data_IF_580606831775
#
_entry.id   IF_580606831775
#
_cell.length_a   1.000
_cell.length_b   1.000
_cell.length_c   1.000
_cell.angle_alpha   90.00
_cell.angle_beta   90.00
_cell.angle_gamma   90.00
#
_symmetry.space_group_name_H-M   'P 1'
#
loop_
_entity.id
_entity.type
_entity.pdbx_description
1 polymer ?
#
# COMPACT_ATOMS: atom_id res chain seq x y z
N UNK A 1 -4.54 14.84 -18.01
CA UNK A 1 -4.63 14.08 -16.67
C UNK A 1 -3.47 15.06 -15.43
N UNK A 2 -3.78 15.44 -14.82
CA UNK A 2 -2.69 16.28 -13.85
C UNK A 2 -1.13 15.54 -13.69
N UNK A 3 -1.77 13.92 -14.03
CA UNK A 3 -0.18 13.14 -13.76
C UNK A 3 0.44 12.52 -14.92
N UNK A 4 1.91 12.31 -14.81
CA UNK A 4 2.84 12.30 -15.92
C UNK A 4 3.44 10.86 -15.96
N UNK A 5 3.20 9.80 -15.42
CA UNK A 5 3.58 8.73 -14.88
C UNK A 5 4.42 8.36 -15.66
N UNK A 6 5.36 8.84 -16.95
CA UNK A 6 6.38 9.06 -18.31
C UNK A 6 7.15 9.54 -17.50
N UNK A 7 7.43 10.49 -16.25
CA UNK A 7 7.81 11.45 -15.39
C UNK A 7 7.79 11.71 -14.21
N UNK A 8 7.10 10.88 -13.39
CA UNK A 8 6.89 11.20 -12.13
C UNK A 8 7.18 10.05 -11.47
N UNK A 9 7.62 9.47 -10.05
CA UNK A 9 7.86 8.39 -9.37
C UNK A 9 6.50 8.20 -9.12
N UNK A 10 5.54 6.88 -8.88
CA UNK A 10 4.73 6.71 -8.00
C UNK A 10 4.27 6.84 -6.63
N UNK A 11 5.39 7.46 -6.19
CA UNK A 11 5.09 7.95 -4.57
C UNK A 11 5.04 9.70 -4.98
N UNK A 12 4.93 9.99 -5.90
CA UNK A 12 5.02 12.04 -6.18
C UNK A 12 3.74 11.95 -6.76
N UNK A 13 3.24 10.67 -7.96
CA UNK A 13 1.83 10.78 -8.35
C UNK A 13 0.67 10.68 -6.99
N UNK A 14 1.32 9.34 -5.85
CA UNK A 14 0.30 9.59 -4.85
C UNK A 14 0.10 10.71 -4.10
N UNK A 15 0.50 11.25 -3.85
CA UNK A 15 1.14 12.26 -2.93
C UNK A 15 0.15 13.42 -3.61
N UNK A 16 -0.38 13.85 -4.75
CA UNK A 16 -0.53 14.93 -5.93
C UNK A 16 -2.09 14.33 -5.86
N UNK A 17 -2.30 13.03 -6.44
CA UNK A 17 -3.42 12.73 -5.86
C UNK A 17 -3.91 12.35 -4.72
N UNK A 18 -3.49 12.48 -3.64
CA UNK A 18 -3.82 12.85 -1.91
C UNK A 18 -4.57 14.01 -1.81
N UNK A 19 -4.15 15.15 -2.44
CA UNK A 19 -4.21 16.34 -2.49
C UNK A 19 -5.77 16.45 -2.55
N UNK A 20 -6.04 15.81 -3.39
CA UNK A 20 -7.90 15.87 -4.18
C UNK A 20 -8.42 14.88 -3.67
N UNK A 21 -8.14 13.73 -2.98
CA UNK A 21 -8.90 12.86 -2.45
C UNK A 21 -9.94 13.24 -2.19
N UNK A 22 -11.28 12.65 -2.10
CA UNK A 22 -12.61 12.55 -1.40
C UNK A 22 -12.68 12.10 -0.13
N UNK A 23 -13.32 13.66 0.52
CA UNK A 23 -13.70 13.22 2.21
C UNK A 23 -14.35 11.73 2.33
N UNK A 24 -14.23 10.91 4.01
CA UNK A 24 -14.80 10.01 3.82
C UNK A 24 -16.62 10.19 4.02
N UNK A 25 -16.78 11.59 4.14
CA UNK A 25 -18.46 11.61 4.09
C UNK A 25 -18.39 11.63 3.01
N UNK A 26 -18.01 12.25 1.81
CA UNK A 26 -17.93 12.44 0.33
C UNK A 26 -18.25 11.27 -0.30
N UNK A 27 -17.36 10.15 0.46
CA UNK A 27 -17.44 8.69 -0.11
C UNK A 27 -18.62 7.93 0.41
N UNK A 28 -18.95 8.78 1.52
CA UNK A 28 -20.51 7.83 2.37
C UNK A 28 -21.43 7.90 1.30
N UNK A 29 -21.84 9.32 0.79
CA UNK A 29 -22.62 10.02 0.11
C UNK A 29 -22.31 9.54 -1.57
N UNK A 30 -21.37 8.81 -2.52
CA UNK A 30 -21.02 8.80 -3.33
C UNK A 30 -21.29 7.19 -3.47
N UNK A 31 -21.09 6.50 -2.22
CA UNK A 31 -21.65 5.36 -2.58
C UNK A 31 -22.89 4.71 -2.45
N UNK A 32 -23.43 5.53 -1.43
CA UNK A 32 -24.86 5.36 -1.15
C UNK A 32 -24.71 4.67 0.14
N UNK A 33 -23.99 4.97 0.88
CA UNK A 33 -24.12 4.21 2.69
C UNK A 33 -24.32 4.97 3.32
N UNK A 34 -25.64 4.67 4.55
CA UNK A 34 -25.86 5.10 5.68
C UNK A 34 -24.79 5.56 6.61
N UNK A 35 -24.94 6.45 7.25
CA UNK A 35 -23.81 7.43 8.44
C UNK A 35 -23.81 6.15 9.67
N UNK A 36 -24.72 5.38 9.63
CA UNK A 36 -24.31 4.35 10.71
C UNK A 36 -23.70 3.32 10.76
N UNK A 37 -23.21 2.68 9.11
CA UNK A 37 -22.70 2.11 8.41
C UNK A 37 -21.00 2.59 8.31
N UNK A 38 -20.93 3.28 8.67
CA UNK A 38 -19.48 3.66 8.72
C UNK A 38 -18.88 4.35 10.12
N UNK A 39 -17.50 4.02 10.22
CA UNK A 39 -17.19 4.37 11.04
C UNK A 39 -15.87 5.43 10.55
N UNK A 40 -15.30 6.75 10.84
CA UNK A 40 -13.95 7.69 10.46
C UNK A 40 -13.37 6.92 11.14
N UNK A 41 -11.63 6.71 10.50
CA UNK A 41 -11.02 6.97 10.78
C UNK A 41 -10.08 7.59 10.08
N UNK A 42 -9.55 8.77 10.56
CA UNK A 42 -9.02 9.92 10.18
C UNK A 42 -9.42 9.83 9.15
N UNK A 43 -8.50 9.97 7.70
CA UNK A 43 -9.16 10.16 6.22
C UNK A 43 -9.56 9.18 5.37
N UNK A 44 -9.48 7.71 6.35
CA UNK A 44 -10.29 6.66 6.20
C UNK A 44 -11.50 6.59 6.77
N UNK A 45 -12.37 5.11 6.17
CA UNK A 45 -13.36 4.22 6.45
C UNK A 45 -13.18 2.98 7.09
N UNK A 46 -14.00 3.07 7.88
CA UNK A 46 -14.35 1.24 8.21
C UNK A 46 -15.62 1.17 7.79
N UNK A 47 -15.78 -0.06 7.30
CA UNK A 47 -17.33 0.02 7.25
C UNK A 47 -18.00 -1.54 8.00
N UNK A 48 -19.21 -1.00 8.31
CA UNK A 48 -19.79 -1.91 9.24
C UNK A 48 -20.61 -3.06 8.16
N UNK A 49 -20.12 -3.68 7.78
CA UNK A 49 -20.82 -4.82 6.49
C UNK A 49 -21.67 -5.61 6.75
N UNK A 50 -21.74 -6.00 8.03
CA UNK A 50 -23.19 -6.77 8.71
C UNK A 50 -24.42 -6.04 8.30
N UNK A 51 -24.26 -4.77 8.92
CA UNK A 51 -25.31 -3.79 8.53
C UNK A 51 -25.75 -3.37 7.18
N UNK A 52 -24.38 -3.24 6.21
CA UNK A 52 -24.77 -3.34 4.67
C UNK A 52 -25.32 -4.33 4.15
N UNK A 53 -24.59 -5.63 4.24
CA UNK A 53 -25.41 -7.19 4.03
C UNK A 53 -27.09 -6.92 4.39
N UNK A 54 -27.47 -6.71 5.38
CA UNK A 54 -28.65 -6.82 5.97
C UNK A 54 -29.69 -6.02 5.12
N UNK A 55 -29.36 -4.57 5.04
CA UNK A 55 -29.99 -3.43 4.39
C UNK A 55 -29.95 -4.03 2.79
N UNK A 56 -29.22 -4.36 2.18
CA UNK A 56 -29.23 -4.95 1.07
C UNK A 56 -29.37 -6.18 0.54
N UNK A 57 -29.30 -7.21 1.44
CA UNK A 57 -29.99 -8.67 0.88
C UNK A 57 -30.90 -8.87 0.03
N UNK A 58 -32.04 -8.19 -0.02
CA UNK A 58 -32.75 -8.27 -1.29
C UNK A 58 -32.71 -7.05 -2.84
N UNK A 59 -30.94 -6.86 -2.62
CA UNK A 59 -30.55 -6.43 -4.24
C UNK A 59 -29.72 -7.61 -4.59
N UNK A 60 -29.99 -7.49 -6.38
CA UNK A 60 -29.08 -8.45 -7.17
C UNK A 60 -28.28 -7.79 -6.80
N UNK A 61 -27.17 -9.28 -6.87
CA UNK A 61 -25.99 -9.14 -6.47
C UNK A 61 -24.94 -8.66 -7.96
N UNK A 62 -24.30 -7.57 -7.74
CA UNK A 62 -23.02 -7.31 -9.11
C UNK A 62 -22.23 -8.36 -9.83
N UNK A 63 -22.01 -8.23 -10.63
CA UNK A 63 -20.59 -9.53 -11.23
C UNK A 63 -19.34 -9.55 -10.24
N UNK A 64 -19.22 -10.77 -10.00
CA UNK A 64 -18.11 -10.82 -9.21
C UNK A 64 -16.75 -11.23 -9.76
N UNK A 65 -15.62 -10.33 -10.30
CA UNK A 65 -14.30 -11.28 -11.07
C UNK A 65 -13.65 -11.10 -9.89
N UNK A 66 -12.64 -12.68 -9.94
CA UNK A 66 -12.01 -12.75 -9.22
C UNK A 66 -10.24 -12.74 -9.86
N UNK A 67 -9.38 -12.34 -9.30
CA UNK A 67 -8.12 -12.08 -9.95
C UNK A 67 -7.07 -12.99 -8.72
N UNK A 68 -6.80 -13.85 -9.50
CA UNK A 68 -5.91 -15.15 -8.65
C UNK A 68 -4.66 -15.50 -9.67
N UNK A 69 -3.53 -16.16 -8.84
CA UNK A 69 -2.40 -17.01 -9.84
C UNK A 69 -2.14 -18.31 -8.97
N UNK A 70 -1.86 -19.24 -9.82
CA UNK A 70 -1.40 -20.35 -10.13
C UNK A 70 -0.99 -20.88 -9.15
N UNK A 71 0.47 -20.04 -9.01
CA UNK A 71 1.82 -20.17 -8.32
C UNK A 71 2.13 -19.21 -7.78
N UNK A 72 2.72 -19.14 -6.46
CA UNK A 72 3.18 -17.82 -6.01
C UNK A 72 4.89 -17.79 -6.45
N UNK A 73 5.52 -16.84 -7.04
CA UNK A 73 6.80 -16.42 -7.42
C UNK A 73 7.57 -15.72 -5.93
N UNK A 74 8.55 -15.61 -5.94
CA UNK A 74 9.80 -14.61 -5.15
C UNK A 74 9.06 -13.09 -5.46
N UNK A 75 8.92 -12.78 -6.98
CA UNK A 75 9.25 -11.31 -7.40
C UNK A 75 7.36 -11.24 -6.86
N UNK A 76 6.51 -12.19 -7.03
CA UNK A 76 4.97 -11.60 -6.69
C UNK A 76 4.65 -11.81 -8.66
N UNK A 77 3.17 -12.19 -8.84
CA UNK A 77 2.33 -12.39 -9.94
C UNK A 77 1.67 -11.05 -10.81
N UNK A 78 1.74 -10.06 -10.27
CA UNK A 78 1.26 -8.71 -10.56
C UNK A 78 -0.58 -8.94 -10.43
N UNK A 79 -1.05 -10.05 -8.76
CA UNK A 79 -2.29 -9.87 -9.10
C UNK A 79 -2.91 -8.50 -8.68
N UNK A 80 -2.00 -7.32 -8.10
CA UNK A 80 -3.10 -6.76 -7.32
C UNK A 80 -3.26 -5.19 -8.28
N UNK A 81 -1.82 -5.21 -9.31
CA UNK A 81 -1.44 -4.75 -10.26
C UNK A 81 -2.63 -4.91 -11.24
N UNK A 82 -2.47 -5.95 -11.33
CA UNK A 82 -3.93 -6.31 -12.47
C UNK A 82 -5.50 -6.18 -12.44
N UNK A 83 -5.81 -6.00 -10.89
CA UNK A 83 -7.06 -6.25 -10.46
C UNK A 83 -6.97 -4.33 -10.62
N UNK A 84 -5.92 -3.51 -9.93
CA UNK A 84 -6.25 -2.31 -9.96
C UNK A 84 -5.97 -1.79 -11.78
N UNK A 85 -5.82 -2.28 -12.24
CA UNK A 85 -5.83 -1.74 -13.62
C UNK A 85 -7.10 -2.02 -14.52
N UNK A 86 -7.47 -3.41 -14.28
CA UNK A 86 -9.09 -3.95 -14.26
C UNK A 86 -9.72 -2.78 -13.93
N UNK A 87 -9.85 -2.25 -12.61
CA UNK A 87 -10.55 -1.78 -11.93
C UNK A 87 -10.69 0.08 -13.04
N UNK A 88 -9.18 0.67 -13.48
CA UNK A 88 -9.24 1.86 -13.81
C UNK A 88 -10.05 1.71 -15.58
N UNK A 89 -9.59 0.62 -15.82
CA UNK A 89 -10.06 0.49 -17.48
C UNK A 89 -11.35 0.18 -17.39
N UNK A 90 -12.43 -0.26 -16.33
CA UNK A 90 -14.21 -0.62 -16.46
C UNK A 90 -14.16 0.87 -15.55
N UNK A 91 -13.54 1.56 -14.78
CA UNK A 91 -14.34 2.83 -14.69
C UNK A 91 -14.37 3.76 -15.58
N UNK A 92 -12.85 3.88 -16.61
CA UNK A 92 -12.71 4.80 -18.04
C UNK A 92 -13.87 4.52 -19.02
N UNK A 93 -14.56 3.22 -18.88
CA UNK A 93 -15.43 2.59 -19.98
C UNK A 93 -16.94 3.64 -18.72
N UNK A 94 -17.01 3.83 -17.99
CA UNK A 94 -17.65 4.61 -17.32
C UNK A 94 -18.59 3.25 -16.75
N UNK A 95 -18.36 2.31 -16.78
CA UNK A 95 -18.93 0.98 -15.64
C UNK A 95 -18.73 1.76 -13.88
N UNK A 96 -19.78 1.13 -13.19
CA UNK A 96 -19.67 1.14 -12.13
C UNK A 96 -19.10 -0.07 -11.50
N UNK A 97 -17.81 0.38 -10.98
CA UNK A 97 -16.80 -0.78 -10.44
C UNK A 97 -16.53 -0.55 -8.80
N UNK A 98 -16.00 -1.15 -8.05
CA UNK A 98 -15.14 -1.56 -7.16
C UNK A 98 -13.70 -2.46 -6.87
N UNK A 99 -13.17 -2.39 -5.68
CA UNK A 99 -12.39 -3.75 -5.64
C UNK A 99 -12.49 -3.78 -4.31
N UNK A 100 -12.38 -5.61 -3.85
CA UNK A 100 -11.91 -5.59 -2.93
C UNK A 100 -10.25 -6.34 -2.83
N UNK A 101 -9.49 -5.71 -2.37
CA UNK A 101 -7.91 -5.83 -2.06
C UNK A 101 -7.60 -5.86 -0.73
N UNK A 102 -6.23 -7.57 -0.78
CA UNK A 102 -5.87 -7.60 1.14
C UNK A 102 -4.94 -6.52 0.91
N UNK A 103 -4.62 -5.99 1.87
CA UNK A 103 -3.28 -5.14 2.51
C UNK A 103 -2.35 -6.25 2.15
N UNK A 104 -1.37 -5.65 1.77
CA UNK A 104 0.45 -6.33 1.40
C UNK A 104 0.61 -6.67 3.10
N UNK A 105 1.45 -8.07 3.15
CA UNK A 105 2.04 -8.31 4.39
C UNK A 105 3.13 -7.63 4.25
N UNK A 106 2.88 -6.45 5.28
CA UNK A 106 4.87 -6.03 5.82
C UNK A 106 5.42 -7.64 6.04
N UNK A 107 6.69 -7.42 6.11
CA UNK A 107 7.94 -8.52 6.28
C UNK A 107 9.31 -8.39 5.52
N UNK A 108 9.99 -9.21 5.89
CA UNK A 108 11.43 -9.30 5.27
C UNK A 108 11.53 -9.72 3.72
N UNK A 109 10.13 -9.75 3.04
CA UNK A 109 10.17 -9.78 1.75
C UNK A 109 9.86 -8.38 1.24
N UNK A 110 9.33 -7.80 2.24
CA UNK A 110 8.77 -6.25 1.30
C UNK A 110 9.67 -5.59 0.26
N UNK A 111 10.63 -5.30 0.20
CA UNK A 111 11.74 -4.68 -0.61
C UNK A 111 11.87 -5.80 -1.93
N UNK A 112 11.53 -6.99 -1.63
CA UNK A 112 11.99 -7.71 -3.17
C UNK A 112 10.74 -7.98 -3.47
N UNK A 113 9.48 -7.94 -3.26
CA UNK A 113 7.99 -7.94 -3.82
C UNK A 113 7.32 -6.87 -4.23
N UNK A 114 8.20 -5.25 -3.53
CA UNK A 114 7.11 -4.40 -3.56
C UNK A 114 5.68 -4.44 -2.60
N UNK A 115 4.88 -3.02 -2.59
CA UNK A 115 4.09 -2.39 -1.79
C UNK A 115 2.49 -3.01 -2.40
N UNK A 116 2.62 -4.07 -3.82
CA UNK A 116 1.44 -4.19 -3.97
C UNK A 116 0.06 -3.06 -4.60
N UNK A 117 0.70 -2.19 -4.51
CA UNK A 117 -0.12 -0.77 -4.71
C UNK A 117 -0.52 -0.40 -5.73
N UNK A 118 0.01 -1.08 -6.86
CA UNK A 118 0.00 -0.63 -8.55
C UNK A 118 0.85 -0.05 -8.53
N UNK A 119 0.98 0.56 -9.86
CA UNK A 119 1.80 1.24 -10.19
C UNK A 119 1.30 2.62 -11.70
N UNK A 120 2.20 3.78 -11.77
CA UNK A 120 1.43 4.40 -12.73
C UNK A 120 0.40 4.90 -12.69
N UNK A 121 -0.55 5.08 -13.63
CA UNK A 121 -1.90 5.63 -13.79
C UNK A 121 -2.97 4.58 -12.82
N UNK A 122 -2.65 3.22 -12.95
CA UNK A 122 -3.29 2.53 -11.89
C UNK A 122 -2.61 2.08 -10.77
N UNK A 123 -2.64 3.28 -10.20
CA UNK A 123 -2.51 3.45 -8.37
C UNK A 123 -3.36 3.38 -7.07
N UNK A 124 -2.96 2.47 -6.02
CA UNK A 124 -4.13 2.81 -5.05
C UNK A 124 -3.33 4.20 -4.34
N UNK A 125 -4.46 4.59 -3.62
CA UNK A 125 -4.44 5.84 -2.90
C UNK A 125 -5.20 5.82 -1.44
N UNK A 126 -4.65 6.36 -0.44
CA UNK A 126 -3.63 6.71 -0.50
C UNK A 126 -2.49 5.13 0.07
N UNK A 127 -1.45 5.81 -1.01
CA UNK A 127 -0.17 4.48 -1.17
C UNK A 127 0.24 3.73 0.39
N UNK A 128 0.43 4.99 1.44
CA UNK A 128 0.87 4.36 2.61
C UNK A 128 -0.05 4.04 3.61
N UNK A 129 -1.08 4.63 3.67
CA UNK A 129 -1.80 3.69 4.46
C UNK A 129 -2.19 2.51 4.38
N UNK A 130 -2.29 2.34 2.82
CA UNK A 130 -2.58 1.13 2.29
C UNK A 130 -1.67 0.07 2.43
N UNK A 131 -0.18 0.64 2.53
CA UNK A 131 1.19 -0.35 2.54
C UNK A 131 1.31 -0.61 3.89
N UNK A 132 0.95 0.31 4.71
CA UNK A 132 1.58 0.30 6.27
C UNK A 132 0.50 0.24 7.39
N UNK A 133 -0.54 1.34 6.50
CA UNK A 133 -1.48 1.44 8.25
C UNK A 133 -2.68 1.40 8.48
N UNK A 134 -3.27 -0.13 7.83
CA UNK A 134 -5.24 -0.13 7.45
C UNK A 134 -5.20 -1.18 8.08
N UNK A 135 -4.63 -2.09 9.10
CA UNK A 135 -4.60 -2.80 10.17
C UNK A 135 -4.61 -2.85 11.37
N UNK A 136 -4.14 -1.72 11.63
CA UNK A 136 -4.46 -1.19 13.73
C UNK A 136 -2.89 -0.98 13.90
N UNK A 137 -2.91 -0.87 14.94
CA UNK A 137 -1.76 -0.60 15.80
C UNK A 137 -0.64 -1.33 16.09
N UNK A 138 -1.33 -2.83 16.01
CA UNK A 138 -0.21 -3.79 16.56
C UNK A 138 0.87 -3.83 15.21
N UNK A 139 0.31 -4.38 13.83
CA UNK A 139 0.86 -4.58 12.48
C UNK A 139 1.54 -3.72 12.26
N UNK A 140 0.74 -2.12 12.28
CA UNK A 140 1.88 -0.80 11.92
C UNK A 140 3.15 -0.63 13.25
N UNK A 141 3.33 -1.38 13.96
CA UNK A 141 4.32 -1.29 14.99
C UNK A 141 5.36 -2.17 14.55
N UNK A 142 4.73 -3.30 13.96
CA UNK A 142 5.99 -4.40 13.64
C UNK A 142 5.73 -4.62 11.98
N UNK A 143 5.18 -3.78 11.43
CA UNK A 143 5.86 -2.86 9.80
C UNK A 143 7.21 -2.01 9.67
N UNK A 144 6.90 -1.11 11.13
CA UNK A 144 7.39 -0.25 11.17
C UNK A 144 8.73 -0.46 11.63
N UNK A 145 9.03 -1.61 12.44
CA UNK A 145 10.26 -2.29 12.89
C UNK A 145 10.77 -3.57 12.04
N UNK A 146 9.76 -4.06 11.05
CA UNK A 146 10.61 -4.90 10.15
C UNK A 146 11.26 -4.10 9.12
N UNK A 147 10.48 -2.22 8.83
CA UNK A 147 11.23 -1.78 7.48
C UNK A 147 12.76 -0.92 8.46
N UNK A 148 12.45 -1.15 9.27
CA UNK A 148 13.77 -0.39 9.91
C UNK A 148 14.72 -1.48 10.49
N UNK A 149 14.41 -2.33 11.21
CA UNK A 149 15.73 -3.51 10.83
C UNK A 149 15.98 -4.10 9.33
N UNK A 150 15.30 -4.15 8.60
CA UNK A 150 15.79 -4.22 7.42
C UNK A 150 16.65 -3.15 6.48
N UNK A 151 16.43 -2.12 6.47
CA UNK A 151 17.26 -0.51 6.16
C UNK A 151 18.15 -0.62 7.67
N UNK A 152 18.12 -1.00 8.49
CA UNK A 152 19.47 -1.36 9.72
C UNK A 152 20.71 -1.99 9.10
N UNK A 153 20.09 -3.30 8.58
CA UNK A 153 20.85 -5.02 8.26
C UNK A 153 21.54 -4.83 6.75
N UNK A 154 20.80 -3.99 6.19
CA UNK A 154 21.36 -3.82 4.90
C UNK A 154 22.28 -2.51 4.71
N UNK A 155 22.52 -1.73 5.49
CA UNK A 155 23.37 -0.51 6.03
C UNK A 155 24.44 -1.40 6.61
N UNK A 156 24.35 -1.80 8.10
CA UNK A 156 25.64 -2.74 8.25
C UNK A 156 26.01 -3.72 7.10
N UNK A 157 25.57 -4.43 6.36
CA UNK A 157 26.10 -4.97 5.56
C UNK A 157 26.69 -3.98 3.87
N UNK A 158 26.91 -3.20 4.28
CA UNK A 158 27.04 -2.41 3.17
C UNK A 158 28.45 -2.00 3.55
N UNK A 159 28.48 -1.55 5.01
CA UNK A 159 29.33 -0.77 5.87
C UNK A 159 30.83 -1.92 5.59
N UNK A 160 30.02 -3.48 5.94
CA UNK A 160 31.32 -4.62 6.15
C UNK A 160 31.90 -4.96 4.78
N UNK A 161 31.40 -4.67 3.74
CA UNK A 161 31.51 -5.22 2.38
C UNK A 161 32.37 -3.98 1.29
N UNK A 162 31.91 -2.85 1.87
CA UNK A 162 32.84 -1.80 1.46
C UNK A 162 33.71 -0.86 2.26
N UNK A 163 34.82 -0.22 1.55
CA UNK A 163 35.18 0.53 2.43
C UNK A 163 34.88 1.96 1.71
N UNK A 164 35.32 3.24 2.73
CA UNK A 164 34.47 4.32 2.84
C UNK A 164 34.30 5.14 0.87
N UNK A 165 35.47 5.23 0.43
CA UNK A 165 35.39 5.16 -0.99
C UNK A 165 34.05 4.55 -1.96
N UNK A 166 34.33 3.81 -1.48
CA UNK A 166 33.38 2.82 -2.52
C UNK A 166 31.66 3.37 -1.40
N UNK A 167 31.65 2.78 -0.34
CA UNK A 167 30.30 3.36 0.62
C UNK A 167 29.68 4.22 0.00
N UNK A 168 30.70 5.67 -0.40
CA UNK A 168 30.38 6.67 -0.33
C UNK A 168 29.86 7.36 -1.92
N UNK A 169 30.44 6.54 -2.91
CA UNK A 169 30.36 6.30 -4.32
C UNK A 169 28.60 5.50 -4.90
N UNK A 170 28.52 4.12 -4.07
CA UNK A 170 27.48 3.37 -4.71
C UNK A 170 26.36 3.85 -3.53
N UNK A 171 26.20 4.59 -2.33
CA UNK A 171 25.42 4.81 -1.53
C UNK A 171 25.14 6.53 -1.44
N UNK A 172 26.34 7.22 -1.76
CA UNK A 172 25.84 8.70 -1.20
C UNK A 172 26.13 9.18 0.13
N UNK A 173 26.43 8.13 0.99
CA UNK A 173 26.18 7.64 2.30
C UNK A 173 27.72 8.09 3.16
N UNK A 174 28.12 8.61 4.08
CA UNK A 174 29.19 8.35 5.01
C UNK A 174 28.72 7.03 5.86
N UNK A 175 29.95 6.40 6.56
CA UNK A 175 29.91 5.23 7.42
C UNK A 175 29.56 5.77 8.37
N UNK A 176 28.30 4.70 8.89
CA UNK A 176 27.93 4.92 10.31
C UNK A 176 28.64 4.59 11.71
N UNK A 177 29.60 3.65 11.20
CA UNK A 177 30.22 2.71 12.33
C UNK A 177 29.09 2.08 12.93
N UNK A 178 28.46 1.53 12.63
CA UNK A 178 27.53 0.49 13.54
C UNK A 178 27.85 -0.21 14.55
N UNK A 179 28.04 -0.07 15.47
CA UNK A 179 29.06 -1.56 16.48
C UNK A 179 27.40 -2.21 16.99
N UNK A 180 27.43 -4.00 16.30
CA UNK A 180 25.73 -4.53 16.48
C UNK A 180 26.25 -5.15 18.15
N UNK A 181 27.28 -4.39 19.29
CA UNK A 181 27.43 -4.82 19.83
C UNK A 181 27.08 -3.97 21.13
N UNK A 182 26.50 -2.60 20.27
CA UNK A 182 26.33 -1.54 21.52
C UNK A 182 24.89 -1.23 20.93
N UNK A 183 24.13 -1.88 20.38
CA UNK A 183 23.01 -1.76 19.35
C UNK A 183 21.89 -2.14 20.45
N UNK A 184 21.82 -1.87 21.85
CA UNK A 184 20.86 -2.40 22.66
C UNK A 184 19.95 -2.25 22.42
N UNK A 185 18.91 -3.42 20.92
CA UNK A 185 17.77 -3.73 20.81
C UNK A 185 17.11 -3.68 22.28
N UNK A 186 16.63 -2.35 22.87
CA UNK A 186 15.62 -2.72 24.16
C UNK A 186 14.26 -3.65 23.57
N UNK A 187 14.08 -5.04 24.07
CA UNK A 187 13.14 -5.72 24.27
C UNK A 187 11.65 -5.20 25.61
#
# INVERSE_FOLDING_TARGET
MPYDATKMQDWQISEAAEENMPTPEQWVDKLGLQKDEVLAMGRLSKLDFLKIINRLKDKPDGKYIEVTAITPTPLGEGKSTTCLGLIEGLGMRGKNVGAALRQPSGGPTMNVKGTAAGGGNSLLIPMTEFSLGLTGDINDIMNAHNLAMIALTARMQHERNYDDEQLARLTRMRRLDIDPTRVELGW
#
